data_IF_939918530697
#
_entry.id   IF_939918530697
#
_cell.length_a   1.000
_cell.length_b   1.000
_cell.length_c   1.000
_cell.angle_alpha   90.00
_cell.angle_beta   90.00
_cell.angle_gamma   90.00
#
_symmetry.space_group_name_H-M   'P 1'
#
loop_
_entity.id
_entity.type
_entity.pdbx_description
1 polymer ?
#
# COMPACT_ATOMS: atom_id res chain seq x y z
N UNK A 1 67.68 43.74 -19.07
CA UNK A 1 66.10 42.83 -20.02
C UNK A 1 65.67 42.88 -18.74
N UNK A 2 64.47 43.87 -18.59
CA UNK A 2 63.33 43.77 -18.85
C UNK A 2 62.11 42.88 -17.87
N UNK A 3 61.11 43.13 -17.07
CA UNK A 3 60.37 44.52 -17.03
C UNK A 3 59.21 44.34 -15.64
N UNK A 4 59.04 44.39 -14.71
CA UNK A 4 57.84 44.73 -13.84
C UNK A 4 56.66 44.75 -14.68
N UNK A 5 55.47 44.01 -14.56
CA UNK A 5 54.18 44.74 -14.73
C UNK A 5 53.20 43.42 -14.22
N UNK A 6 52.45 44.20 -13.07
CA UNK A 6 51.54 43.84 -12.37
C UNK A 6 50.27 44.41 -12.74
N UNK A 7 48.71 43.80 -12.76
CA UNK A 7 47.53 44.15 -12.39
C UNK A 7 46.75 43.88 -13.84
N UNK A 8 45.26 43.33 -13.46
CA UNK A 8 44.82 43.22 -12.37
C UNK A 8 43.46 41.97 -12.84
N UNK A 9 42.65 41.49 -11.56
CA UNK A 9 41.37 40.93 -11.31
C UNK A 9 40.63 41.26 -12.54
N UNK A 10 39.70 40.13 -13.30
CA UNK A 10 38.57 39.64 -14.25
C UNK A 10 38.46 38.09 -14.13
N UNK A 11 37.77 38.22 -13.85
CA UNK A 11 36.55 37.21 -14.33
C UNK A 11 36.89 35.40 -14.76
N UNK A 12 36.18 34.56 -13.37
CA UNK A 12 34.91 33.77 -13.68
C UNK A 12 34.34 32.90 -12.77
N UNK A 13 33.21 33.26 -12.54
CA UNK A 13 32.07 32.63 -11.94
C UNK A 13 31.83 30.91 -12.18
N UNK A 14 32.53 30.63 -11.18
CA UNK A 14 32.85 29.16 -10.89
C UNK A 14 31.21 28.47 -10.16
N UNK A 15 30.38 28.43 -10.86
CA UNK A 15 28.87 27.96 -10.01
C UNK A 15 29.42 26.07 -9.87
N UNK A 16 29.91 25.76 -8.16
CA UNK A 16 29.36 24.94 -7.80
C UNK A 16 28.55 24.48 -7.71
N UNK A 17 27.57 23.66 -7.93
CA UNK A 17 26.72 22.71 -8.06
C UNK A 17 26.45 22.66 -6.88
N UNK A 18 25.97 23.31 -6.12
CA UNK A 18 24.74 23.03 -4.90
C UNK A 18 24.65 21.80 -5.00
N UNK A 19 24.95 20.77 -3.76
CA UNK A 19 24.79 19.31 -3.73
C UNK A 19 22.80 19.23 -3.10
N UNK A 20 22.60 20.17 -3.79
CA UNK A 20 20.79 19.92 -3.21
C UNK A 20 20.56 19.06 -3.82
N UNK A 21 19.91 18.59 -2.49
CA UNK A 21 19.00 17.15 -2.38
C UNK A 21 18.94 15.89 -3.11
N UNK A 22 19.93 14.82 -2.74
CA UNK A 22 19.48 13.52 -3.23
C UNK A 22 19.58 12.75 -1.49
N UNK A 23 18.35 13.42 -0.96
CA UNK A 23 17.23 12.39 -0.31
C UNK A 23 16.67 12.01 -1.33
N UNK A 24 17.21 10.87 -1.88
CA UNK A 24 15.93 9.94 -2.56
C UNK A 24 15.03 9.60 -2.16
N UNK A 25 14.37 9.93 -1.16
CA UNK A 25 12.62 9.90 -0.38
C UNK A 25 12.51 8.34 -1.46
N UNK A 26 12.42 7.26 -1.23
CA UNK A 26 12.22 6.23 -2.12
C UNK A 26 10.59 6.57 -2.11
N UNK A 27 10.61 6.95 -2.93
CA UNK A 27 8.77 7.02 -3.67
C UNK A 27 8.25 6.04 -3.88
N UNK A 28 8.15 4.69 -2.66
CA UNK A 28 7.53 3.96 -3.10
C UNK A 28 5.84 4.17 -2.96
N UNK A 29 5.26 4.28 -3.94
CA UNK A 29 3.69 4.55 -3.89
C UNK A 29 3.11 3.72 -3.01
N UNK A 30 2.95 4.43 -1.95
CA UNK A 30 1.41 3.83 -0.72
C UNK A 30 0.64 2.75 -1.75
N UNK A 31 1.01 1.68 -2.32
CA UNK A 31 0.01 0.91 -3.20
C UNK A 31 -0.83 0.21 -1.95
N UNK A 32 -1.99 0.26 -2.42
CA UNK A 32 -3.07 0.00 -1.74
C UNK A 32 -3.50 -1.06 -2.93
N UNK A 33 -3.27 -2.80 -2.68
CA UNK A 33 -3.25 -3.92 -3.05
C UNK A 33 -4.63 -4.40 -2.15
N UNK A 34 -5.25 -4.97 -3.32
CA UNK A 34 -6.75 -5.52 -2.92
C UNK A 34 -6.54 -6.71 -4.04
N UNK A 35 -6.87 -8.02 -2.50
CA UNK A 35 -7.13 -8.87 -3.17
C UNK A 35 -9.05 -9.75 -3.36
N UNK A 36 -9.29 -10.17 -4.52
CA UNK A 36 -10.49 -10.91 -4.03
C UNK A 36 -10.69 -12.19 -4.59
N UNK A 37 -11.49 -12.90 -4.09
CA UNK A 37 -12.03 -14.39 -4.65
C UNK A 37 -13.25 -14.80 -4.01
N UNK A 38 -14.06 -15.89 -4.58
CA UNK A 38 -14.86 -16.23 -4.38
C UNK A 38 -14.46 -17.96 -3.99
N UNK A 39 -15.03 -18.21 -2.86
CA UNK A 39 -14.69 -19.20 -2.12
C UNK A 39 -15.37 -20.26 -2.08
N UNK A 40 -16.93 -20.24 -2.90
CA UNK A 40 -17.82 -20.78 -2.91
C UNK A 40 -18.48 -21.82 -2.07
N UNK A 41 -18.57 -21.42 -0.83
CA UNK A 41 -19.05 -21.89 0.82
C UNK A 41 -17.82 -22.73 0.88
N UNK A 42 -16.53 -23.02 0.66
CA UNK A 42 -15.69 -24.02 1.01
C UNK A 42 -14.44 -23.70 2.09
N UNK A 43 -15.03 -24.15 2.99
CA UNK A 43 -13.61 -24.23 4.28
C UNK A 43 -12.12 -23.72 4.22
N UNK A 44 -11.84 -24.92 2.89
CA UNK A 44 -10.08 -24.97 2.68
C UNK A 44 -10.22 -23.80 1.99
N UNK A 45 -10.83 -23.27 1.00
CA UNK A 45 -10.44 -22.07 0.27
C UNK A 45 -10.96 -20.84 0.99
N UNK A 46 -12.00 -20.51 1.64
CA UNK A 46 -11.91 -19.27 2.52
C UNK A 46 -10.48 -19.21 3.85
N UNK A 47 -10.18 -20.49 4.34
CA UNK A 47 -9.02 -20.34 5.10
C UNK A 47 -7.78 -20.50 4.85
N UNK A 48 -7.16 -21.10 3.58
CA UNK A 48 -6.04 -20.85 3.02
C UNK A 48 -5.77 -19.41 2.38
N UNK A 49 -6.63 -18.30 2.36
CA UNK A 49 -6.82 -17.05 2.10
C UNK A 49 -5.94 -16.33 3.02
N UNK A 50 -7.15 -16.91 4.19
CA UNK A 50 -6.92 -16.04 5.30
C UNK A 50 -5.72 -16.43 6.11
N UNK A 51 -5.11 -17.48 5.57
CA UNK A 51 -3.59 -17.51 5.93
C UNK A 51 -2.49 -17.46 5.51
N UNK A 52 -2.93 -16.81 4.13
CA UNK A 52 -1.56 -16.26 3.29
C UNK A 52 -1.32 -14.92 3.80
N UNK A 53 0.05 -15.00 4.18
CA UNK A 53 1.03 -13.66 4.10
C UNK A 53 1.06 -12.61 3.15
N UNK A 54 -0.10 -12.57 2.82
CA UNK A 54 -0.21 -11.65 1.55
C UNK A 54 0.47 -9.84 2.18
N UNK A 55 1.17 -9.31 1.16
CA UNK A 55 1.25 -7.48 1.20
C UNK A 55 0.00 -6.95 0.87
N UNK A 56 -1.15 -7.83 0.89
CA UNK A 56 -2.33 -6.91 0.70
C UNK A 56 -2.81 -6.29 2.03
N UNK A 57 -3.39 -4.95 1.32
CA UNK A 57 -3.92 -4.48 2.62
C UNK A 57 -5.63 -4.31 2.98
N UNK A 58 -5.91 -5.14 2.04
CA UNK A 58 -7.17 -5.67 2.00
C UNK A 58 -8.17 -7.01 1.53
N UNK A 59 -8.56 -7.70 1.65
CA UNK A 59 -9.25 -9.07 1.11
C UNK A 59 -10.90 -9.07 1.30
N UNK A 60 -11.42 -9.14 -0.18
CA UNK A 60 -12.48 -9.63 -0.33
C UNK A 60 -13.05 -11.13 -0.82
N UNK A 61 -14.08 -11.28 0.06
CA UNK A 61 -14.68 -12.41 -0.04
C UNK A 61 -15.91 -13.04 -0.34
N UNK A 62 -16.06 -13.44 -1.67
CA UNK A 62 -17.03 -13.49 -2.14
C UNK A 62 -17.67 -15.08 -1.58
N UNK A 63 -18.77 -15.52 -1.23
CA UNK A 63 -19.73 -16.70 -0.57
C UNK A 63 -18.21 -17.59 0.51
N UNK A 64 -17.52 -16.33 1.36
CA UNK A 64 -17.05 -17.43 2.09
C UNK A 64 -17.91 -18.72 3.10
N UNK A 65 -17.04 -19.81 3.24
CA UNK A 65 -17.59 -20.71 3.97
C UNK A 65 -17.89 -19.97 5.69
N UNK A 66 -18.72 -19.81 6.26
CA UNK A 66 -19.68 -19.27 7.44
C UNK A 66 -19.48 -20.75 8.52
N UNK A 67 -19.18 -20.61 9.71
CA UNK A 67 -19.43 -21.48 10.50
C UNK A 67 -20.85 -21.30 11.19
N UNK A 68 -21.35 -22.62 11.10
CA UNK A 68 -23.09 -22.84 11.47
C UNK A 68 -23.49 -22.32 12.85
N UNK A 69 -22.33 -22.26 13.14
CA UNK A 69 -23.16 -22.02 14.77
C UNK A 69 -23.19 -20.42 14.55
N UNK A 70 -22.08 -19.71 14.41
CA UNK A 70 -22.10 -18.30 14.58
C UNK A 70 -22.64 -17.20 13.57
N UNK A 71 -22.84 -17.80 12.26
CA UNK A 71 -22.80 -17.44 10.44
C UNK A 71 -21.64 -16.58 10.74
N UNK A 72 -20.51 -16.83 10.95
CA UNK A 72 -19.31 -16.11 10.40
C UNK A 72 -18.26 -16.57 9.86
N UNK A 73 -17.41 -16.56 9.03
CA UNK A 73 -16.17 -16.55 8.60
C UNK A 73 -15.15 -17.04 9.74
N UNK A 74 -14.20 -18.10 9.49
CA UNK A 74 -13.24 -18.51 10.10
C UNK A 74 -12.21 -17.04 10.23
N UNK A 75 -11.86 -16.97 11.68
CA UNK A 75 -11.25 -15.33 12.56
C UNK A 75 -9.68 -15.95 12.13
N UNK A 76 -9.17 -14.99 11.86
CA UNK A 76 -7.63 -15.26 11.82
C UNK A 76 -6.86 -13.42 12.10
N UNK A 77 -5.66 -13.75 12.95
CA UNK A 77 -5.33 -12.94 13.80
C UNK A 77 -4.62 -11.61 12.91
N UNK A 78 -4.26 -11.97 12.08
CA UNK A 78 -3.66 -10.83 11.03
C UNK A 78 -4.66 -10.56 10.46
N UNK A 79 -6.43 -10.28 10.30
CA UNK A 79 -7.18 -9.85 9.79
C UNK A 79 -8.41 -9.45 10.52
N UNK A 80 -8.62 -7.89 10.51
CA UNK A 80 -10.07 -7.73 10.96
C UNK A 80 -11.30 -8.20 9.87
N UNK A 81 -12.12 -8.05 10.56
CA UNK A 81 -13.05 -8.87 9.50
C UNK A 81 -14.44 -7.78 9.60
N UNK A 82 -14.33 -7.37 8.22
CA UNK A 82 -15.23 -5.81 8.31
C UNK A 82 -16.79 -6.57 7.31
N UNK A 83 -17.79 -7.03 7.71
CA UNK A 83 -19.26 -7.26 7.50
C UNK A 83 -20.17 -6.25 7.55
N UNK A 84 -20.74 -5.96 6.06
CA UNK A 84 -21.82 -5.18 6.20
C UNK A 84 -22.85 -5.74 6.88
N UNK A 85 -23.21 -4.39 7.59
CA UNK A 85 -24.44 -4.42 8.38
C UNK A 85 -25.89 -4.18 7.18
N UNK A 86 -26.26 -5.46 7.05
CA UNK A 86 -27.98 -5.36 5.81
C UNK A 86 -28.52 -4.94 7.25
N UNK A 87 -29.17 -3.66 7.08
CA UNK A 87 -30.12 -3.34 7.88
C UNK A 87 -31.62 -3.98 6.54
N UNK A 88 -32.62 -4.41 7.33
CA UNK A 88 -33.58 -5.17 6.33
C UNK A 88 -34.41 -3.34 5.40
N UNK A 89 -33.99 -3.48 4.45
CA UNK A 89 -34.75 -1.94 3.75
C UNK A 89 -36.18 -2.69 3.45
N UNK A 90 -37.32 -1.36 4.36
CA UNK A 90 -37.87 -1.88 4.70
C UNK A 90 -38.58 -1.96 3.56
N UNK A 91 -38.92 -2.72 2.48
CA UNK A 91 -39.26 -3.08 0.94
C UNK A 91 -41.15 -2.61 1.31
N UNK A 92 -41.42 -1.55 2.32
CA UNK A 92 -43.34 -1.18 1.27
C UNK A 92 -43.12 -0.31 0.33
N UNK A 93 -43.39 -1.23 -0.83
CA UNK A 93 -44.51 -0.89 -1.97
C UNK A 93 -45.65 -0.69 -1.70
#
# INVERSE_FOLDING_TARGET
MASETWDPMANQTTPTPSEDDNQQLTDHPNTLSLFQLSCHNRYDSTLSVLNTELTYVALLLQEPWTNPYNWLPPAHKNWHRSTPRSTPTNCNE
#
